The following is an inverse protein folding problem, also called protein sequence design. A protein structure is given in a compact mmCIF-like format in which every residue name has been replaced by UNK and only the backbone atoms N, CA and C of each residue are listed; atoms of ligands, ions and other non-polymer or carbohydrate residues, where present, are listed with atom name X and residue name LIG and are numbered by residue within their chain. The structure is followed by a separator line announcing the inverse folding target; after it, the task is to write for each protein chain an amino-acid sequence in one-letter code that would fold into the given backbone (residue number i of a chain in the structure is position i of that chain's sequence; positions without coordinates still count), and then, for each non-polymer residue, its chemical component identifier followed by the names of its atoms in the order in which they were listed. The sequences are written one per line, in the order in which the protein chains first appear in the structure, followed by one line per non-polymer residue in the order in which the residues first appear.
data_IF_514693953009
#
_entry.id   IF_514693953009
#
_cell.length_a   1.000
_cell.length_b   1.000
_cell.length_c   1.000
_cell.angle_alpha   90.00
_cell.angle_beta   90.00
_cell.angle_gamma   90.00
#
_symmetry.space_group_name_H-M   'P 1'
#
loop_
_entity.id
_entity.type
_entity.pdbx_description
1 polymer ?
#
# COMPACT_ATOMS: atom_id res chain seq x y z
N UNK A 1 -20.57 0.66 24.14
CA UNK A 1 -20.32 0.81 22.79
C UNK A 1 -19.28 -0.34 22.26
N UNK A 2 -20.33 -1.12 21.31
CA UNK A 2 -19.58 -2.22 20.74
C UNK A 2 -18.74 -2.27 19.44
N UNK A 3 -17.79 -1.09 19.19
CA UNK A 3 -16.94 -1.03 18.24
C UNK A 3 -16.17 -2.07 18.53
N UNK A 4 -15.72 -2.88 17.43
CA UNK A 4 -14.60 -3.87 17.20
C UNK A 4 -15.13 -4.95 16.88
N UNK A 5 -15.78 -6.17 17.15
CA UNK A 5 -15.86 -7.61 16.68
C UNK A 5 -16.40 -7.55 14.93
N UNK A 6 -17.16 -6.94 14.94
CA UNK A 6 -17.30 -7.09 13.27
C UNK A 6 -16.48 -6.53 12.47
N UNK A 7 -15.94 -5.75 12.22
CA UNK A 7 -14.87 -5.14 11.43
C UNK A 7 -13.63 -5.89 11.88
N UNK A 8 -13.11 -6.24 12.88
CA UNK A 8 -11.92 -7.54 12.79
C UNK A 8 -12.55 -8.53 12.37
N UNK A 9 -13.75 -8.98 12.41
CA UNK A 9 -13.91 -10.20 11.06
C UNK A 9 -13.83 -9.88 9.74
N UNK A 10 -13.68 -8.43 9.12
CA UNK A 10 -14.08 -8.45 8.11
C UNK A 10 -12.90 -8.27 7.07
N UNK A 11 -11.88 -8.50 8.28
CA UNK A 11 -10.30 -8.22 7.78
C UNK A 11 -9.50 -10.03 8.22
N UNK A 12 -10.14 -11.09 7.91
CA UNK A 12 -9.32 -11.94 8.40
C UNK A 12 -8.07 -12.24 7.68
N UNK A 13 -7.58 -13.42 8.95
CA UNK A 13 -6.23 -13.12 8.49
C UNK A 13 -5.41 -13.47 7.04
N UNK A 14 -6.48 -13.83 6.32
CA UNK A 14 -5.92 -14.19 4.79
C UNK A 14 -5.56 -13.27 4.14
N UNK A 15 -7.15 -12.32 4.40
CA UNK A 15 -7.35 -10.83 3.75
C UNK A 15 -5.79 -10.42 4.00
N UNK A 16 -5.65 -10.21 5.41
CA UNK A 16 -4.14 -9.41 5.84
C UNK A 16 -3.39 -9.92 5.59
N UNK A 17 -3.20 -10.90 4.90
CA UNK A 17 -1.85 -11.28 4.07
C UNK A 17 -2.13 -11.03 2.61
N UNK A 18 -2.97 -10.83 2.07
CA UNK A 18 -3.16 -10.15 0.83
C UNK A 18 -2.81 -8.75 0.98
N UNK A 19 -3.42 -8.02 1.62
CA UNK A 19 -3.08 -6.73 2.16
C UNK A 19 -1.70 -6.43 2.07
N UNK A 20 -0.79 -7.22 3.06
CA UNK A 20 0.60 -6.86 3.42
C UNK A 20 1.29 -7.39 1.48
N UNK A 21 1.25 -8.71 1.07
CA UNK A 21 1.42 -8.83 -0.43
C UNK A 21 1.27 -7.87 -1.56
N UNK A 22 0.17 -7.20 -1.27
CA UNK A 22 -0.16 -6.07 -2.46
C UNK A 22 0.39 -4.89 -2.00
N UNK A 23 0.75 -4.52 -1.20
CA UNK A 23 1.52 -3.25 -0.28
C UNK A 23 3.19 -3.78 -1.00
N UNK A 24 3.66 -4.57 -0.40
CA UNK A 24 5.10 -5.51 -0.81
C UNK A 24 5.15 -5.18 -2.44
N UNK A 25 4.24 -5.97 -3.41
CA UNK A 25 4.63 -5.83 -4.73
C UNK A 25 4.68 -3.98 -5.29
N UNK A 26 3.62 -3.43 -4.41
CA UNK A 26 3.95 -2.02 -4.71
C UNK A 26 5.19 -1.15 -5.01
N UNK A 27 5.39 -1.81 -4.02
CA UNK A 27 6.63 -0.68 -3.14
C UNK A 27 7.89 -1.57 -4.40
N UNK A 28 8.03 -2.82 -4.51
CA UNK A 28 8.82 -3.35 -5.10
C UNK A 28 8.65 -2.79 -6.58
N UNK A 29 6.98 -2.46 -7.14
CA UNK A 29 7.11 -1.73 -8.50
C UNK A 29 7.80 -0.64 -8.45
N UNK A 30 7.71 0.16 -7.74
CA UNK A 30 7.61 1.25 -7.79
C UNK A 30 9.71 1.75 -7.30
N UNK A 31 10.15 0.64 -6.67
CA UNK A 31 11.73 1.33 -6.19
C UNK A 31 12.30 0.15 -7.76
N UNK A 32 11.97 -0.73 -7.79
CA UNK A 32 13.06 -1.36 -8.86
C UNK A 32 12.46 -1.71 -10.28
N UNK A 33 11.36 -2.33 -10.63
CA UNK A 33 10.38 -2.34 -12.01
C UNK A 33 9.59 -1.09 -12.91
N UNK A 34 9.71 0.01 -11.85
CA UNK A 34 9.36 0.88 -12.49
C UNK A 34 10.46 1.38 -13.28
N UNK A 35 10.39 2.27 -14.40
CA UNK A 35 11.60 2.72 -15.70
C UNK A 35 12.38 4.09 -15.38
N UNK A 36 11.34 4.60 -14.23
CA UNK A 36 11.81 5.75 -13.60
C UNK A 36 11.72 5.45 -11.70
N UNK A 37 12.29 5.08 -11.09
CA UNK A 37 12.16 4.41 -9.62
C UNK A 37 11.53 5.79 -8.95
N UNK A 38 10.14 5.82 -8.56
CA UNK A 38 9.31 6.79 -7.69
C UNK A 38 9.74 6.02 -5.85
N UNK A 39 9.82 6.95 -5.23
CA UNK A 39 9.99 7.12 -3.71
C UNK A 39 8.94 7.51 -3.44
N UNK A 40 7.84 6.76 -2.65
CA UNK A 40 6.22 7.34 -2.04
C UNK A 40 6.85 8.78 -0.92
N UNK A 41 7.55 7.91 -0.01
CA UNK A 41 8.06 8.50 0.88
C UNK A 41 6.74 8.65 2.11
N UNK A 42 5.51 8.44 1.66
CA UNK A 42 4.03 8.10 3.16
C UNK A 42 3.62 7.31 3.14
N UNK A 43 4.60 6.19 3.14
CA UNK A 43 3.57 5.09 3.19
C UNK A 43 2.78 4.77 4.76
N UNK A 44 1.43 5.19 5.14
CA UNK A 44 0.79 5.11 6.18
C UNK A 44 -0.52 4.27 5.95
N UNK A 45 -0.98 3.76 7.01
CA UNK A 45 -2.40 2.90 6.97
C UNK A 45 -3.41 4.12 6.39
N UNK A 46 -2.87 5.46 6.48
CA UNK A 46 -4.60 6.26 5.91
C UNK A 46 -4.28 6.35 4.17
N UNK A 47 -2.65 5.67 3.83
CA UNK A 47 -2.47 5.52 2.07
C UNK A 47 -2.63 4.80 1.74
N UNK A 48 -3.05 3.65 2.24
CA UNK A 48 -3.82 2.29 1.42
C UNK A 48 -4.98 2.24 1.49
N UNK A 49 -5.78 2.23 0.31
CA UNK A 49 -6.53 1.81 -0.02
C UNK A 49 -7.22 0.16 -0.27
N UNK A 50 -8.50 0.19 -0.04
CA UNK A 50 -8.66 -1.36 -0.40
C UNK A 50 -10.16 -1.09 -0.76
N UNK A 51 -9.39 -1.78 -2.62
CA UNK A 51 -10.94 -1.37 -3.41
C UNK A 51 -11.99 -2.77 -2.48
N UNK A 52 -13.35 -3.19 -3.44
CA UNK A 52 -14.07 -4.46 -3.37
C UNK A 52 -13.64 -5.66 -3.10
N UNK A 53 -12.38 -6.25 -3.78
CA UNK A 53 -11.92 -7.39 -4.06
C UNK A 53 -10.45 -7.60 -2.88
N UNK A 54 -10.55 -6.41 -1.55
CA UNK A 54 -9.10 -6.59 -0.65
C UNK A 54 -8.32 -6.33 -1.62
N UNK A 55 -7.92 -6.14 -2.48
CA UNK A 55 -6.53 -5.59 -3.06
C UNK A 55 -6.25 -4.25 -2.79
N UNK A 56 -5.02 -4.03 -2.03
CA UNK A 56 -4.05 -2.78 -1.96
C UNK A 56 -3.76 -2.28 -2.93
N UNK A 57 -4.52 -1.07 -2.83
CA UNK A 57 -3.76 0.61 -3.79
C UNK A 57 -3.31 1.23 -2.95
N UNK A 58 -1.88 2.02 -3.12
CA UNK A 58 -1.14 2.85 -2.44
C UNK A 58 -1.94 4.20 -2.90
N UNK A 59 -1.79 5.01 -2.55
CA UNK A 59 -2.45 6.41 -2.96
C UNK A 59 -1.72 7.74 -2.01
N UNK A 60 -1.73 8.69 -2.24
CA UNK A 60 -0.86 9.77 -1.55
C UNK A 60 -0.12 10.25 -2.33
N UNK A 61 0.78 10.37 -3.49
CA UNK A 61 2.02 10.72 -4.19
C UNK A 61 2.30 12.15 -3.92
N UNK A 62 1.45 13.24 -3.25
CA UNK A 62 1.99 14.43 -3.26
C UNK A 62 3.76 14.80 -2.56
N UNK A 63 4.17 13.73 -1.66
CA UNK A 63 5.40 13.89 -1.18
C UNK A 63 6.34 12.78 -2.05
N UNK A 64 5.74 12.20 -3.04
CA UNK A 64 6.53 11.26 -3.87
C UNK A 64 7.63 11.72 -4.35
N UNK A 65 8.60 11.73 -5.43
CA UNK A 65 9.69 11.56 -5.46
C UNK A 65 10.12 10.55 -6.90
N UNK A 66 10.76 10.73 -8.28
CA UNK A 66 11.56 10.12 -8.98
C UNK A 66 12.86 10.21 -8.00
N UNK A 67 13.60 8.92 -8.17
CA UNK A 67 15.11 9.04 -7.85
C UNK A 67 15.68 9.30 -9.10
N UNK A 68 16.42 9.83 -8.97
CA UNK A 68 16.99 10.54 -10.13
C UNK A 68 18.30 9.18 -10.14
N UNK A 69 18.68 9.26 -11.28
CA UNK A 69 20.16 8.11 -10.93
C UNK A 69 21.11 9.15 -10.89
N UNK A 70 21.96 9.30 -9.29
CA UNK A 70 23.06 9.80 -9.07
C UNK A 70 22.98 11.31 -9.57
N UNK A 71 22.79 12.24 -8.65
CA UNK A 71 23.33 13.41 -7.75
C UNK A 71 24.20 13.38 -7.53
#
# INVERSE_FOLDING_TARGET
MTWNKLQAVALDRDKRVSVVKGIANALFYMHHDCSQPIINRDLSSNNVLLDSNWVAHLSDFGTARLLMPDS
#
